data_IF_658957264481
#
_entry.id   IF_658957264481
#
_cell.length_a   1.000
_cell.length_b   1.000
_cell.length_c   1.000
_cell.angle_alpha   90.00
_cell.angle_beta   90.00
_cell.angle_gamma   90.00
#
_symmetry.space_group_name_H-M   'P 1'
#
loop_
_entity.id
_entity.type
_entity.pdbx_description
1 polymer ?
#
# COMPACT_ATOMS: atom_id res chain seq x y z
N UNK A 1 -24.86 -1.80 13.48
CA UNK A 1 -23.86 -1.86 13.10
C UNK A 1 -23.68 -1.27 11.94
N UNK A 2 -23.16 0.41 11.62
CA UNK A 2 -23.42 0.69 9.88
C UNK A 2 -21.56 0.95 10.08
N UNK A 3 -21.23 0.62 8.52
CA UNK A 3 -19.44 0.45 8.11
C UNK A 3 -19.41 0.42 6.89
N UNK A 4 -18.45 1.10 6.14
CA UNK A 4 -17.56 0.63 5.13
C UNK A 4 -17.05 -0.93 4.67
N UNK A 5 -18.04 -1.31 3.75
CA UNK A 5 -17.15 -3.34 3.27
C UNK A 5 -16.11 -3.05 2.01
N UNK A 6 -15.34 -3.77 2.01
CA UNK A 6 -15.16 -4.33 0.68
C UNK A 6 -15.31 -5.74 0.24
N UNK A 7 -16.17 -5.82 -0.84
CA UNK A 7 -16.41 -7.29 -0.94
C UNK A 7 -14.94 -7.63 -2.36
N UNK A 8 -14.40 -8.63 -1.89
CA UNK A 8 -12.59 -8.79 -2.55
C UNK A 8 -13.31 -9.49 -3.81
N UNK A 9 -14.38 -10.47 -3.54
CA UNK A 9 -15.15 -11.54 -5.27
C UNK A 9 -15.37 -10.14 -5.94
N UNK A 10 -15.93 -9.59 -5.58
CA UNK A 10 -17.06 -8.10 -6.40
C UNK A 10 -15.93 -7.35 -7.18
N UNK A 11 -14.96 -7.19 -6.34
CA UNK A 11 -13.91 -5.57 -6.06
C UNK A 11 -14.41 -4.68 -6.03
N UNK A 12 -15.52 -4.49 -4.84
CA UNK A 12 -16.65 -3.65 -4.77
C UNK A 12 -16.64 -2.86 -3.52
N UNK A 13 -16.63 -1.84 -2.96
CA UNK A 13 -16.96 -1.38 -1.85
C UNK A 13 -18.33 -1.16 -1.76
N UNK A 14 -19.36 -1.12 -0.69
CA UNK A 14 -20.55 -1.27 -0.28
C UNK A 14 -20.23 -0.74 1.36
N UNK A 15 -21.72 0.19 1.53
CA UNK A 15 -22.17 0.39 2.90
C UNK A 15 -22.79 -0.49 3.42
N UNK A 16 -22.37 -1.02 4.70
CA UNK A 16 -22.77 -2.47 5.43
C UNK A 16 -23.82 -2.23 6.11
N UNK A 17 -24.56 -3.01 6.60
CA UNK A 17 -25.23 -2.81 8.21
C UNK A 17 -25.35 -4.35 8.91
N UNK A 18 -24.73 -4.13 10.09
CA UNK A 18 -24.82 -5.73 10.87
C UNK A 18 -26.32 -5.50 11.69
N UNK A 19 -27.14 -6.43 12.06
CA UNK A 19 -27.46 -6.28 13.10
C UNK A 19 -27.23 -7.42 14.08
N UNK A 20 -26.88 -7.25 15.22
CA UNK A 20 -26.31 -8.62 15.87
C UNK A 20 -27.14 -8.11 17.32
N UNK A 21 -27.44 -9.45 17.87
CA UNK A 21 -27.87 -9.83 19.29
C UNK A 21 -27.34 -9.30 20.19
N UNK A 22 -27.30 -8.41 21.03
CA UNK A 22 -26.34 -7.81 22.07
C UNK A 22 -25.72 -8.67 22.93
N UNK A 23 -26.27 -9.90 23.39
CA UNK A 23 -25.67 -11.07 23.94
C UNK A 23 -24.26 -11.43 23.55
N UNK A 24 -24.66 -11.71 21.87
CA UNK A 24 -23.96 -12.22 21.37
C UNK A 24 -22.65 -11.18 20.63
N UNK A 25 -22.54 -10.19 20.96
CA UNK A 25 -21.37 -9.26 20.46
C UNK A 25 -20.52 -9.00 20.99
N UNK A 26 -19.34 -8.94 19.95
CA UNK A 26 -17.86 -8.90 20.12
C UNK A 26 -17.38 -8.38 18.92
N UNK A 27 -16.09 -7.63 19.63
CA UNK A 27 -14.88 -7.06 18.18
C UNK A 27 -15.01 -8.59 17.02
N UNK A 28 -14.50 -9.63 17.66
CA UNK A 28 -14.27 -11.15 17.20
C UNK A 28 -15.79 -11.30 16.65
N UNK A 29 -16.84 -11.17 16.77
CA UNK A 29 -17.97 -11.44 15.98
C UNK A 29 -18.44 -10.68 15.31
N UNK A 30 -18.16 -9.42 15.49
CA UNK A 30 -18.56 -8.57 14.09
C UNK A 30 -17.70 -8.93 13.13
N UNK A 31 -16.40 -8.74 13.32
CA UNK A 31 -15.33 -9.51 12.25
C UNK A 31 -15.47 -10.98 11.55
N UNK A 32 -16.13 -11.90 11.98
CA UNK A 32 -16.34 -12.85 11.79
C UNK A 32 -17.24 -13.01 10.85
N UNK A 33 -18.52 -12.27 11.30
CA UNK A 33 -20.08 -12.43 10.30
C UNK A 33 -19.58 -11.24 8.92
N UNK A 34 -18.53 -9.96 9.33
CA UNK A 34 -18.44 -9.32 7.57
C UNK A 34 -17.37 -10.15 7.24
N UNK A 35 -16.40 -11.20 7.28
CA UNK A 35 -16.07 -12.10 6.43
C UNK A 35 -16.55 -13.14 6.15
N UNK A 36 -17.49 -13.55 6.89
CA UNK A 36 -18.19 -14.42 6.49
C UNK A 36 -19.23 -14.05 5.16
N UNK A 37 -19.71 -12.91 5.68
CA UNK A 37 -20.39 -12.10 3.99
C UNK A 37 -20.12 -11.93 3.09
N UNK A 38 -18.54 -12.00 3.01
CA UNK A 38 -17.35 -11.61 1.80
C UNK A 38 -17.03 -10.33 2.21
N UNK A 39 -16.98 -9.44 2.92
CA UNK A 39 -16.67 -8.33 2.92
C UNK A 39 -15.78 -7.87 4.08
N UNK A 40 -14.17 -6.96 3.71
CA UNK A 40 -13.47 -6.58 4.83
C UNK A 40 -14.01 -5.43 5.38
N UNK A 41 -14.16 -5.63 6.62
CA UNK A 41 -13.94 -4.06 7.36
C UNK A 41 -13.11 -3.01 6.56
N UNK A 42 -13.58 -1.52 6.23
CA UNK A 42 -12.44 -0.59 6.04
C UNK A 42 -12.81 0.75 6.11
N UNK A 43 -13.87 0.64 7.59
CA UNK A 43 -14.02 1.75 8.44
C UNK A 43 -13.88 1.34 10.42
N UNK A 44 -13.94 2.49 10.85
CA UNK A 44 -14.83 2.57 11.88
C UNK A 44 -15.75 2.38 11.65
N UNK A 45 -16.78 1.15 12.52
CA UNK A 45 -18.37 0.98 12.97
C UNK A 45 -19.10 2.39 13.70
N UNK A 46 -20.23 2.31 12.90
CA UNK A 46 -20.85 3.08 13.69
C UNK A 46 -21.26 2.26 14.29
N UNK A 47 -21.64 2.19 16.16
CA UNK A 47 -22.54 1.29 16.45
C UNK A 47 -23.48 1.80 17.59
N UNK A 48 -24.60 1.57 17.44
CA UNK A 48 -25.83 1.83 17.53
C UNK A 48 -26.58 1.11 18.27
N UNK A 49 -27.23 0.91 19.55
CA UNK A 49 -27.67 -0.12 19.84
C UNK A 49 -29.51 0.40 19.12
N UNK A 50 -30.65 -0.33 19.20
CA UNK A 50 -31.58 -0.54 18.50
C UNK A 50 -32.62 -0.99 19.70
N UNK A 51 -33.82 -0.29 19.87
CA UNK A 51 -34.51 -1.35 20.70
C UNK A 51 -35.93 -1.50 19.93
N UNK A 52 -36.27 -2.72 20.67
CA UNK A 52 -37.29 -3.48 20.03
C UNK A 52 -38.50 -2.64 19.65
N UNK A 53 -39.79 -1.63 20.55
CA UNK A 53 -40.30 -0.53 20.38
C UNK A 53 -40.08 0.32 18.98
N UNK A 54 -38.85 0.25 18.75
CA UNK A 54 -38.67 1.39 17.59
C UNK A 54 -38.76 0.59 16.19
N UNK A 55 -38.03 -0.65 16.45
CA UNK A 55 -37.81 -1.66 15.38
C UNK A 55 -39.59 -1.79 15.17
N UNK A 56 -40.03 -2.37 16.07
CA UNK A 56 -41.30 -3.32 15.87
C UNK A 56 -42.43 -1.62 15.42
N UNK A 57 -42.19 -0.60 15.29
CA UNK A 57 -43.31 0.45 15.05
C UNK A 57 -42.29 0.96 13.71
N UNK A 58 -41.26 0.44 12.97
CA UNK A 58 -40.27 0.91 12.37
C UNK A 58 -40.74 0.67 11.17
N UNK A 59 -40.37 0.84 10.31
CA UNK A 59 -40.41 0.10 8.64
C UNK A 59 -40.48 -1.21 8.03
N UNK A 60 -40.83 -1.72 6.93
CA UNK A 60 -41.26 -3.40 7.34
C UNK A 60 -39.97 -3.89 7.28
N UNK A 61 -39.12 -3.12 6.03
CA UNK A 61 -37.26 -4.10 6.12
C UNK A 61 -36.68 -3.57 7.09
N UNK A 62 -36.86 -2.25 8.43
CA UNK A 62 -36.17 -2.21 9.48
C UNK A 62 -36.66 -4.06 10.50
N UNK A 63 -37.99 -3.80 10.55
CA UNK A 63 -39.15 -5.14 11.60
C UNK A 63 -38.38 -6.09 11.02
N UNK A 64 -38.38 -6.52 9.82
CA UNK A 64 -37.76 -7.73 9.18
C UNK A 64 -36.36 -8.00 9.65
N UNK A 65 -35.93 -7.15 9.27
CA UNK A 65 -34.28 -7.43 9.63
C UNK A 65 -34.30 -7.65 11.53
N UNK A 66 -34.87 -6.65 12.25
CA UNK A 66 -34.78 -7.12 13.53
C UNK A 66 -35.18 -8.73 14.21
N UNK A 67 -36.54 -9.07 13.73
CA UNK A 67 -36.61 -10.40 13.66
C UNK A 67 -35.85 -11.19 13.56
N UNK A 68 -35.52 -11.02 11.91
CA UNK A 68 -34.58 -12.11 12.08
C UNK A 68 -33.03 -11.98 12.38
N UNK A 69 -32.79 -10.97 13.28
CA UNK A 69 -31.36 -10.65 14.28
C UNK A 69 -31.68 -11.80 15.17
N UNK A 70 -33.11 -11.98 16.19
CA UNK A 70 -33.31 -11.97 17.14
C UNK A 70 -33.38 -13.61 17.19
N UNK A 71 -34.21 -13.92 16.15
CA UNK A 71 -33.85 -15.65 15.86
C UNK A 71 -32.38 -15.94 15.29
N UNK A 72 -32.08 -15.20 14.35
CA UNK A 72 -31.09 -16.38 14.11
C UNK A 72 -29.45 -15.73 14.50
N UNK A 73 -29.21 -15.15 15.53
CA UNK A 73 -28.49 -14.27 16.37
C UNK A 73 -28.31 -12.79 15.47
N UNK A 74 -27.96 -12.48 14.08
CA UNK A 74 -27.96 -11.56 13.41
C UNK A 74 -28.67 -11.44 11.80
N UNK A 75 -28.72 -10.17 11.50
CA UNK A 75 -28.68 -10.04 9.85
C UNK A 75 -27.62 -8.99 9.16
N UNK A 76 -27.74 -9.24 8.42
CA UNK A 76 -26.37 -8.36 7.12
C UNK A 76 -27.33 -8.03 5.90
N UNK A 77 -27.02 -6.56 5.90
CA UNK A 77 -27.27 -6.20 4.64
C UNK A 77 -25.63 -5.68 4.15
N UNK A 78 -26.22 -5.05 2.51
CA UNK A 78 -25.50 -4.47 2.55
C UNK A 78 -26.00 -3.66 1.00
N UNK A 79 -25.47 -1.89 0.83
CA UNK A 79 -25.57 -1.49 -0.70
C UNK A 79 -23.92 -1.25 -1.32
N UNK A 80 -24.39 -2.01 -2.44
CA UNK A 80 -22.66 -2.09 -2.80
C UNK A 80 -22.82 -0.49 -4.06
N UNK A 81 -21.23 -0.35 -3.91
CA UNK A 81 -21.45 1.31 -5.38
C UNK A 81 -21.51 0.46 -6.15
N UNK A 82 -21.74 1.25 -7.46
CA UNK A 82 -21.97 0.85 -8.59
C UNK A 82 -20.84 0.60 -9.76
N UNK A 83 -19.83 0.90 -9.20
CA UNK A 83 -18.41 0.12 -9.94
C UNK A 83 -17.76 -0.85 -9.28
N UNK A 84 -16.93 -1.80 -9.93
CA UNK A 84 -15.92 -2.84 -9.74
C UNK A 84 -15.03 -2.71 -10.06
N UNK A 85 -13.65 -2.55 -9.50
CA UNK A 85 -12.08 -3.06 -9.94
C UNK A 85 -12.36 -3.66 -11.17
N UNK A 86 -13.03 -4.75 -11.63
CA UNK A 86 -13.04 -5.58 -12.64
C UNK A 86 -13.73 -4.72 -14.06
N UNK A 87 -14.20 -3.86 -13.70
CA UNK A 87 -14.68 -3.07 -14.65
C UNK A 87 -13.79 -2.53 -15.28
N UNK A 88 -12.27 -1.64 -14.64
CA UNK A 88 -11.86 -1.12 -15.62
C UNK A 88 -11.24 -1.49 -16.59
N UNK A 89 -10.98 -0.71 -18.02
CA UNK A 89 -10.77 -1.47 -18.94
C UNK A 89 -9.27 -0.63 -19.33
N UNK A 90 -8.94 -0.17 -18.26
CA UNK A 90 -7.77 0.58 -18.55
C UNK A 90 -6.33 -0.30 -17.88
N UNK A 91 -5.41 -1.03 -18.53
CA UNK A 91 -4.23 -2.19 -18.32
C UNK A 91 -3.21 -1.44 -17.77
N UNK A 92 -3.29 -0.46 -16.68
CA UNK A 92 -1.96 0.34 -16.27
C UNK A 92 -0.80 -0.20 -15.98
N UNK A 93 -0.13 0.05 -17.20
CA UNK A 93 1.56 -0.83 -16.64
C UNK A 93 2.56 -0.62 -15.80
N UNK A 94 2.80 -1.97 -15.15
CA UNK A 94 3.77 -2.45 -13.94
C UNK A 94 5.02 -1.57 -14.34
N UNK A 95 5.62 -0.86 -14.01
CA UNK A 95 7.01 -0.20 -14.20
C UNK A 95 7.86 -1.68 -13.02
N UNK A 96 9.18 -2.32 -14.20
CA UNK A 96 9.92 -3.08 -13.63
C UNK A 96 11.38 -2.81 -13.77
N UNK A 97 12.26 -3.74 -13.29
CA UNK A 97 13.87 -3.51 -12.94
C UNK A 97 14.41 -3.45 -14.39
N UNK A 98 13.50 -4.04 -15.22
CA UNK A 98 14.20 -3.63 -16.19
C UNK A 98 13.93 -2.54 -17.38
N UNK A 99 12.89 -1.64 -16.94
CA UNK A 99 13.01 -0.87 -17.04
C UNK A 99 13.73 0.56 -16.56
N UNK A 100 14.23 0.21 -15.80
CA UNK A 100 15.25 1.43 -14.98
C UNK A 100 16.43 0.50 -15.57
N UNK A 101 16.23 -0.83 -15.93
CA UNK A 101 17.64 -0.95 -16.58
C UNK A 101 18.32 0.32 -18.18
N UNK A 102 16.88 -0.15 -18.59
CA UNK A 102 16.73 0.69 -20.35
C UNK A 102 17.34 2.29 -19.82
N UNK A 103 16.89 2.85 -18.56
CA UNK A 103 16.90 4.25 -18.70
C UNK A 103 18.54 3.89 -18.06
N UNK A 104 19.53 2.90 -17.12
CA UNK A 104 20.26 3.57 -16.83
C UNK A 104 21.24 3.08 -18.39
N UNK A 105 21.25 2.55 -18.91
CA UNK A 105 21.86 2.17 -20.50
C UNK A 105 21.95 3.08 -21.12
N UNK A 106 20.84 4.10 -21.01
CA UNK A 106 20.79 5.34 -21.76
C UNK A 106 22.08 6.21 -20.99
N UNK A 107 21.81 6.23 -20.16
CA UNK A 107 23.24 7.21 -18.92
C UNK A 107 24.56 6.76 -19.25
N UNK A 108 24.66 5.95 -19.99
CA UNK A 108 25.94 4.94 -20.69
C UNK A 108 26.33 4.13 -19.52
N UNK A 109 25.39 3.58 -18.40
CA UNK A 109 25.47 2.66 -17.65
C UNK A 109 25.05 1.10 -17.95
N UNK A 110 26.26 0.41 -17.21
CA UNK A 110 26.49 -1.06 -17.59
C UNK A 110 25.94 -1.79 -16.45
N UNK A 111 25.14 -3.11 -16.58
CA UNK A 111 24.90 -4.40 -16.34
C UNK A 111 25.92 -4.72 -15.32
N UNK A 112 26.37 -4.59 -14.29
CA UNK A 112 27.65 -5.53 -13.58
C UNK A 112 26.94 -7.35 -13.51
N UNK A 113 27.89 -8.47 -14.83
CA UNK A 113 27.49 -9.46 -15.00
C UNK A 113 27.17 -10.13 -13.16
N UNK A 114 26.48 -10.91 -13.06
CA UNK A 114 26.13 -11.67 -12.27
C UNK A 114 27.58 -12.96 -11.72
N UNK A 115 28.49 -12.53 -10.89
CA UNK A 115 29.51 -13.29 -10.45
C UNK A 115 28.52 -14.33 -9.08
N UNK A 116 29.86 -14.94 -8.48
CA UNK A 116 29.26 -15.92 -7.62
C UNK A 116 29.14 -14.77 -6.13
N UNK A 117 29.75 -13.75 -5.94
CA UNK A 117 29.90 -12.84 -5.27
C UNK A 117 28.78 -11.69 -5.59
N UNK A 118 27.22 -11.52 -4.10
CA UNK A 118 26.43 -10.67 -5.01
C UNK A 118 27.02 -9.21 -5.17
N UNK A 119 27.61 -8.56 -6.04
CA UNK A 119 27.32 -7.60 -6.84
C UNK A 119 26.62 -6.26 -6.98
N UNK A 120 26.81 -4.92 -6.85
CA UNK A 120 25.33 -4.29 -7.07
C UNK A 120 25.28 -4.50 -8.62
N UNK A 121 23.52 -4.00 -9.04
CA UNK A 121 23.13 -4.60 -10.73
C UNK A 121 23.96 -3.02 -11.56
N UNK A 122 24.15 -2.38 -11.10
CA UNK A 122 24.83 -1.06 -12.37
C UNK A 122 25.83 -0.34 -12.09
N UNK A 123 26.88 0.18 -12.89
CA UNK A 123 27.54 0.92 -12.63
C UNK A 123 27.33 1.70 -13.90
N UNK A 124 27.48 2.98 -13.65
CA UNK A 124 27.61 4.63 -14.39
C UNK A 124 28.65 5.39 -14.52
N UNK A 125 29.57 4.92 -15.26
CA UNK A 125 31.59 5.42 -15.22
C UNK A 125 31.65 5.31 -13.56
N UNK A 126 31.79 5.74 -12.74
CA UNK A 126 32.70 4.95 -11.27
C UNK A 126 31.63 5.11 -10.48
N UNK A 127 29.92 5.38 -10.68
CA UNK A 127 29.03 5.51 -9.53
C UNK A 127 28.32 4.25 -9.60
N UNK A 128 28.45 3.11 -8.03
CA UNK A 128 27.94 1.93 -8.32
C UNK A 128 26.09 2.26 -7.73
N UNK A 129 25.13 1.23 -8.33
CA UNK A 129 23.85 1.37 -8.07
C UNK A 129 22.88 -0.05 -8.16
N UNK A 130 22.52 -0.10 -6.76
CA UNK A 130 22.05 -1.04 -6.38
C UNK A 130 20.36 -0.84 -6.98
N UNK A 131 19.88 -1.99 -7.41
CA UNK A 131 18.23 -2.05 -7.35
C UNK A 131 17.36 -2.74 -6.82
N UNK A 132 16.24 -2.00 -5.91
CA UNK A 132 15.60 -3.34 -4.73
C UNK A 132 14.21 -2.59 -5.32
N UNK A 133 13.12 -3.89 -5.65
CA UNK A 133 12.17 -3.96 -5.86
C UNK A 133 11.16 -4.01 -4.47
N UNK A 134 10.26 -3.07 -4.20
CA UNK A 134 9.44 -3.56 -3.21
C UNK A 134 8.21 -4.04 -3.67
N UNK A 135 7.83 -5.29 -3.57
CA UNK A 135 6.73 -5.61 -4.71
C UNK A 135 5.33 -6.08 -3.60
N UNK A 136 5.51 -6.61 -2.61
CA UNK A 136 4.66 -7.11 -1.79
C UNK A 136 4.06 -6.26 -0.85
N UNK A 137 2.88 -6.03 -0.45
CA UNK A 137 2.07 -5.29 0.53
C UNK A 137 2.38 -6.21 1.82
N UNK A 138 3.23 -5.29 3.33
CA UNK A 138 3.46 -5.66 3.91
C UNK A 138 2.59 -6.44 4.74
N UNK A 139 1.55 -5.40 4.89
CA UNK A 139 0.11 -6.17 5.46
C UNK A 139 -0.39 -6.91 5.28
N UNK A 140 -0.28 -7.49 4.45
CA UNK A 140 -0.55 -9.46 4.12
C UNK A 140 -0.15 -10.27 5.07
N UNK A 141 1.41 -9.73 4.98
CA UNK A 141 2.10 -10.97 6.47
C UNK A 141 1.82 -11.07 7.71
N UNK A 142 1.32 -12.13 8.14
CA UNK A 142 0.92 -12.64 9.30
C UNK A 142 2.06 -12.19 10.33
N UNK A 143 2.79 -12.23 10.48
CA UNK A 143 3.67 -12.50 11.64
C UNK A 143 3.64 -10.12 11.30
N UNK A 144 3.69 -9.64 10.71
CA UNK A 144 3.64 -8.43 10.90
C UNK A 144 2.18 -7.96 11.08
N UNK A 145 0.79 -8.51 11.01
CA UNK A 145 -0.07 -8.36 11.59
C UNK A 145 -0.19 -9.05 13.16
N UNK A 146 0.76 -9.93 13.90
CA UNK A 146 0.93 -10.17 14.77
C UNK A 146 1.84 -8.95 15.65
N UNK A 147 2.71 -8.53 15.17
CA UNK A 147 3.69 -7.43 15.68
C UNK A 147 2.96 -6.25 15.50
N UNK A 148 2.06 -5.46 14.44
CA UNK A 148 1.32 -4.26 14.75
C UNK A 148 0.30 -4.70 16.08
N UNK A 149 -0.55 -5.87 15.90
CA UNK A 149 -1.24 -5.91 17.65
C UNK A 149 -0.88 -5.96 18.97
N UNK A 150 0.68 -6.26 18.77
CA UNK A 150 1.34 -6.13 20.20
C UNK A 150 1.79 -4.57 19.89
N UNK A 151 2.01 -4.01 19.25
CA UNK A 151 2.14 -1.88 19.31
C UNK A 151 0.96 -1.85 20.11
N UNK A 152 -0.04 -1.94 19.30
CA UNK A 152 -1.48 -1.27 19.24
C UNK A 152 -2.32 -2.14 20.78
N UNK A 153 -1.69 -2.87 21.57
CA UNK A 153 -2.20 -3.58 22.56
C UNK A 153 -2.94 -2.85 23.71
N UNK A 154 -2.39 -1.71 23.67
CA UNK A 154 -2.63 -0.36 24.78
C UNK A 154 -3.62 0.51 24.11
N UNK A 155 -3.34 0.41 22.90
CA UNK A 155 -4.43 1.83 22.09
C UNK A 155 -5.91 1.29 23.13
N UNK A 156 -6.39 2.14 23.51
CA UNK A 156 -7.93 2.43 24.04
C UNK A 156 -9.01 1.76 22.50
N UNK A 157 -8.82 2.51 21.91
CA UNK A 157 -9.39 2.01 20.57
C UNK A 157 -10.03 0.64 19.95
N UNK A 158 -11.10 -0.12 19.99
CA UNK A 158 -10.78 -1.56 18.95
C UNK A 158 -10.90 -1.47 17.66
N UNK A 159 -11.19 -0.60 17.28
CA UNK A 159 -10.57 -0.43 15.69
C UNK A 159 -9.40 0.73 15.30
N UNK A 160 -8.50 0.00 14.47
CA UNK A 160 -7.39 0.87 14.31
C UNK A 160 -7.03 1.15 12.47
N UNK A 161 -7.11 2.41 12.70
CA UNK A 161 -7.00 2.46 10.80
C UNK A 161 -5.30 2.61 10.88
N UNK A 162 -4.68 1.73 9.90
CA UNK A 162 -3.39 1.86 9.95
C UNK A 162 -2.82 2.94 8.68
N UNK A 163 -3.38 3.64 8.46
CA UNK A 163 -3.22 4.48 7.57
C UNK A 163 -1.52 5.60 8.70
N UNK A 164 -0.80 5.02 7.31
CA UNK A 164 0.70 5.39 8.24
C UNK A 164 1.10 7.40 8.13
N UNK A 165 0.05 8.10 8.53
CA UNK A 165 0.25 9.48 8.34
C UNK A 165 -0.48 9.71 9.88
N UNK A 166 -1.40 9.10 10.26
CA UNK A 166 -2.24 9.03 11.32
C UNK A 166 -1.11 9.26 12.84
N UNK A 167 -1.58 10.29 13.54
CA UNK A 167 -1.26 10.22 14.82
C UNK A 167 -1.29 9.13 16.19
N UNK A 168 -0.81 8.49 16.57
CA UNK A 168 -1.16 7.46 17.92
C UNK A 168 -0.87 7.66 19.16
N UNK A 169 0.49 9.26 19.11
CA UNK A 169 0.58 8.99 20.37
C UNK A 169 1.84 8.57 20.25
N UNK A 170 2.51 8.12 21.48
CA UNK A 170 3.28 7.12 21.47
C UNK A 170 3.39 5.86 21.35
N UNK A 171 2.49 5.20 20.08
CA UNK A 171 2.53 4.46 19.12
C UNK A 171 2.93 4.21 17.80
N UNK A 172 2.75 5.65 17.87
CA UNK A 172 3.06 6.14 16.46
C UNK A 172 4.64 5.73 16.24
N UNK A 173 5.65 6.14 16.71
CA UNK A 173 6.91 6.12 16.26
C UNK A 173 7.69 4.20 16.35
N UNK A 174 6.98 3.31 17.19
CA UNK A 174 7.25 1.64 17.39
C UNK A 174 6.60 1.72 16.27
N UNK A 175 5.13 2.18 15.34
CA UNK A 175 4.71 1.58 13.85
C UNK A 175 5.51 1.71 12.90
N UNK A 176 6.09 3.41 12.86
CA UNK A 176 6.43 3.65 11.69
C UNK A 176 7.94 2.85 11.45
N UNK A 177 8.46 2.99 12.54
CA UNK A 177 9.82 1.96 13.06
C UNK A 177 9.64 0.30 12.20
N UNK A 178 8.60 0.03 12.68
CA UNK A 178 8.28 -1.45 12.19
C UNK A 178 8.35 -1.65 10.66
N UNK A 179 7.49 -0.30 9.53
CA UNK A 179 7.13 -0.53 8.88
C UNK A 179 8.97 -0.21 8.24
N UNK A 180 9.56 0.93 8.68
CA UNK A 180 10.88 1.51 8.28
C UNK A 180 11.71 0.06 8.13
N UNK A 181 11.62 -0.44 9.13
CA UNK A 181 12.64 -2.12 8.99
C UNK A 181 12.36 -2.88 7.91
N UNK A 182 11.25 -2.99 7.21
CA UNK A 182 11.31 -3.23 5.55
C UNK A 182 12.20 -3.00 4.81
N UNK A 183 12.26 -1.68 4.38
CA UNK A 183 13.19 -0.54 4.00
C UNK A 183 14.49 -0.51 3.85
N UNK A 184 14.67 -0.15 5.74
CA UNK A 184 16.52 -0.73 5.88
C UNK A 184 16.91 -2.02 5.62
N UNK A 185 16.14 -3.02 5.35
CA UNK A 185 17.22 -4.11 5.53
C UNK A 185 17.10 -4.14 3.58
N UNK A 186 16.35 -3.66 2.93
CA UNK A 186 16.84 -3.72 1.26
C UNK A 186 17.99 -2.81 1.21
N UNK A 187 18.59 -1.93 2.24
CA UNK A 187 19.04 -0.66 2.41
C UNK A 187 20.36 -1.40 2.62
N UNK A 188 20.63 -2.61 3.93
CA UNK A 188 21.46 -3.05 4.10
C UNK A 188 21.77 -4.25 3.49
N UNK A 189 20.96 -4.68 2.42
CA UNK A 189 21.24 -5.72 1.62
C UNK A 189 22.19 -4.90 0.19
N UNK A 190 21.97 -3.77 -0.34
CA UNK A 190 22.22 -3.19 -0.78
C UNK A 190 23.91 -2.76 -0.34
N UNK A 191 24.07 -2.35 0.61
CA UNK A 191 25.35 -1.87 1.22
C UNK A 191 26.24 -2.85 1.11
N UNK A 192 25.61 -3.98 1.13
CA UNK A 192 26.71 -5.46 1.05
C UNK A 192 27.35 -5.46 -0.04
N UNK A 193 26.50 -5.70 -1.17
CA UNK A 193 26.76 -5.61 -2.56
C UNK A 193 27.84 -4.51 -3.20
N UNK A 194 27.54 -3.51 -3.11
CA UNK A 194 28.20 -2.75 -2.85
C UNK A 194 29.84 -2.20 -2.27
N UNK A 195 29.87 -2.96 -0.97
CA UNK A 195 30.98 -3.48 -0.24
C UNK A 195 31.89 -4.28 -0.90
N UNK A 196 31.19 -5.74 -1.66
CA UNK A 196 31.70 -6.72 -2.09
C UNK A 196 32.47 -5.42 -3.02
N UNK A 197 31.40 -5.12 -4.19
CA UNK A 197 32.18 -4.32 -5.63
C UNK A 197 33.34 -3.30 -5.16
N UNK A 198 33.44 -2.64 -4.21
CA UNK A 198 34.76 -1.68 -3.49
C UNK A 198 36.03 -2.37 -3.36
N UNK A 199 35.76 -3.80 -3.06
CA UNK A 199 36.87 -4.73 -2.93
C UNK A 199 37.97 -5.11 -4.33
N UNK A 200 37.04 -5.04 -5.56
CA UNK A 200 37.57 -5.48 -6.89
C UNK A 200 37.61 -4.23 -7.73
N UNK A 201 36.99 -3.12 -7.28
CA UNK A 201 36.86 -1.65 -8.49
C UNK A 201 36.62 -0.62 -7.60
N UNK A 202 37.45 0.50 -8.56
CA UNK A 202 37.54 1.48 -8.03
C UNK A 202 36.09 2.19 -8.20
N UNK A 203 34.81 2.76 -6.98
CA UNK A 203 33.90 3.44 -7.58
C UNK A 203 34.31 5.06 -6.27
N UNK A 204 33.97 5.83 -7.04
CA UNK A 204 33.63 7.42 -6.16
C UNK A 204 32.49 7.52 -5.72
N UNK A 205 31.03 7.21 -6.08
CA UNK A 205 29.81 7.55 -5.45
C UNK A 205 29.21 5.84 -5.15
N UNK A 206 28.44 5.57 -4.69
CA UNK A 206 27.25 4.51 -4.41
C UNK A 206 25.79 4.84 -3.85
N UNK A 207 24.74 4.61 -4.66
CA UNK A 207 23.20 4.96 -4.73
C UNK A 207 22.33 3.83 -4.86
N UNK A 208 21.30 3.71 -4.42
CA UNK A 208 19.98 3.21 -4.58
C UNK A 208 19.12 3.18 -5.50
N UNK A 209 18.79 2.32 -6.24
CA UNK A 209 17.09 2.57 -6.96
C UNK A 209 16.11 1.83 -6.00
N UNK A 210 15.08 2.54 -5.53
CA UNK A 210 14.07 1.90 -4.73
C UNK A 210 13.09 1.78 -5.65
N UNK A 211 12.17 1.15 -6.08
CA UNK A 211 10.59 0.59 -6.95
C UNK A 211 9.83 0.05 -5.70
N UNK A 212 9.32 1.19 -5.20
CA UNK A 212 7.73 0.58 -4.60
C UNK A 212 6.75 0.43 -5.49
N UNK A 213 6.62 -0.54 -5.55
CA UNK A 213 5.46 -1.25 -7.22
C UNK A 213 4.24 -2.31 -6.00
N UNK A 214 4.22 -2.12 -4.84
CA UNK A 214 3.51 -3.12 -4.45
C UNK A 214 3.57 -3.21 -3.05
N UNK A 215 3.97 -2.18 -2.28
CA UNK A 215 3.84 -1.86 -0.88
C UNK A 215 3.38 -0.47 -1.04
N UNK A 216 1.87 -0.52 -1.32
CA UNK A 216 0.88 0.98 -1.43
C UNK A 216 0.40 1.35 0.09
N UNK A 217 0.60 0.66 0.85
CA UNK A 217 0.15 1.24 1.99
C UNK A 217 0.98 2.58 2.46
N UNK A 218 2.23 2.26 1.82
CA UNK A 218 3.29 3.27 2.55
C UNK A 218 3.47 4.67 1.20
N UNK A 219 3.05 5.60 2.09
CA UNK A 219 2.93 6.83 0.84
C UNK A 219 4.57 7.43 0.37
N UNK A 220 4.22 8.19 -0.23
CA UNK A 220 6.07 8.18 -1.15
C UNK A 220 6.63 9.31 -0.27
N UNK A 221 6.21 10.35 0.17
CA UNK A 221 6.25 11.34 1.15
C UNK A 221 7.26 10.60 2.30
N UNK A 222 5.92 9.30 2.76
CA UNK A 222 6.54 9.22 4.28
C UNK A 222 8.43 7.84 4.17
N UNK A 223 7.85 7.13 2.82
CA UNK A 223 9.12 6.37 2.71
C UNK A 223 10.46 7.40 2.44
N UNK A 224 10.21 8.38 1.34
CA UNK A 224 11.44 9.03 1.35
C UNK A 224 11.80 9.61 2.55
N UNK A 225 11.14 10.54 3.65
CA UNK A 225 11.66 10.62 4.92
C UNK A 225 12.34 9.27 5.80
N UNK A 226 11.66 8.28 5.37
CA UNK A 226 12.24 6.36 6.07
C UNK A 226 13.53 6.17 5.66
N UNK A 227 13.84 6.35 3.83
CA UNK A 227 15.02 6.54 3.60
C UNK A 227 16.18 7.55 3.80
N UNK A 228 15.40 8.95 3.62
CA UNK A 228 16.32 9.63 4.50
C UNK A 228 17.48 9.47 5.55
N UNK A 229 16.75 9.08 6.42
CA UNK A 229 16.87 8.43 8.07
C UNK A 229 17.93 7.53 8.00
N UNK A 230 17.52 6.56 6.99
CA UNK A 230 18.42 5.51 7.08
C UNK A 230 19.84 5.60 6.58
N UNK A 231 19.92 6.29 5.57
CA UNK A 231 20.91 6.94 4.98
C UNK A 231 22.22 7.83 6.21
N UNK A 232 21.53 8.83 6.59
CA UNK A 232 21.97 9.35 7.77
C UNK A 232 22.45 8.77 8.90
N UNK A 233 21.66 7.98 9.49
CA UNK A 233 22.05 7.01 10.65
C UNK A 233 23.09 5.88 9.91
N UNK A 234 23.23 5.11 9.08
CA UNK A 234 23.25 4.25 9.05
C UNK A 234 24.16 3.39 7.66
N UNK A 235 24.67 4.37 7.13
CA UNK A 235 25.37 3.58 5.56
C UNK A 235 26.10 5.14 5.22
N UNK A 236 27.45 4.98 5.49
CA UNK A 236 28.87 5.58 4.98
C UNK A 236 28.77 5.07 3.55
N UNK A 237 27.91 4.13 2.74
CA UNK A 237 28.14 3.26 1.84
C UNK A 237 27.38 3.50 1.02
N UNK A 238 26.58 4.29 1.37
CA UNK A 238 25.23 4.38 0.16
C UNK A 238 25.30 5.84 0.75
N UNK A 239 24.88 6.75 -0.59
CA UNK A 239 25.23 8.14 -0.39
C UNK A 239 23.88 8.75 -1.14
N UNK A 240 23.15 8.07 -1.73
CA UNK A 240 22.15 8.90 -2.82
C UNK A 240 21.19 7.98 -2.78
N UNK A 241 19.77 7.80 -2.68
CA UNK A 241 18.42 7.10 -3.36
C UNK A 241 17.59 7.60 -4.15
N UNK A 242 18.01 7.12 -5.18
CA UNK A 242 16.36 7.16 -6.12
C UNK A 242 15.23 6.16 -5.97
N UNK A 243 13.95 7.16 -5.57
CA UNK A 243 12.91 6.30 -5.21
C UNK A 243 11.72 6.61 -6.30
N UNK A 244 11.10 5.44 -6.84
CA UNK A 244 10.06 5.44 -7.87
C UNK A 244 9.04 5.09 -6.86
N UNK A 245 7.68 5.50 -6.94
CA UNK A 245 6.59 4.46 -6.24
C UNK A 245 5.34 4.72 -7.03
N UNK A 246 4.72 3.66 -7.37
CA UNK A 246 3.49 3.11 -8.31
C UNK A 246 2.54 2.90 -7.71
N UNK A 247 1.41 3.60 -7.66
CA UNK A 247 0.00 3.10 -7.33
C UNK A 247 -1.12 3.61 -8.26
N UNK A 248 -1.82 2.85 -7.77
CA UNK A 248 -3.30 2.87 -8.92
C UNK A 248 -4.52 2.48 -8.18
N UNK A 249 -5.42 3.71 -8.46
CA UNK A 249 -7.05 3.13 -7.94
C UNK A 249 -7.79 3.15 -8.88
N UNK A 250 -9.12 2.23 -8.76
CA UNK A 250 -9.87 2.40 -9.83
C UNK A 250 -11.87 2.16 -9.13
N UNK A 251 -12.46 2.99 -9.55
CA UNK A 251 -13.82 2.03 -9.08
C UNK A 251 -14.21 1.58 -9.86
N UNK A 252 -13.65 1.18 -11.55
CA UNK A 252 -14.66 0.61 -12.25
C UNK A 252 -14.70 1.16 -13.88
N UNK A 253 -14.76 2.65 -13.89
CA UNK A 253 -15.24 4.04 -14.40
C UNK A 253 -14.02 4.67 -14.40
N UNK A 254 -14.35 5.27 -13.77
CA UNK A 254 -12.67 6.38 -13.00
C UNK A 254 -11.25 5.81 -12.52
N UNK A 255 -10.10 5.51 -13.45
CA UNK A 255 -8.80 5.20 -13.34
C UNK A 255 -7.91 6.18 -12.56
N UNK A 256 -7.33 6.24 -11.34
CA UNK A 256 -6.22 7.03 -11.36
C UNK A 256 -4.87 6.35 -10.96
N UNK A 257 -3.89 6.98 -11.50
CA UNK A 257 -2.43 6.04 -11.81
C UNK A 257 -1.77 7.20 -11.60
N UNK A 258 -0.68 6.82 -10.38
CA UNK A 258 0.21 8.32 -9.58
C UNK A 258 1.54 7.57 -9.68
N UNK A 259 2.68 8.16 -10.11
CA UNK A 259 3.90 7.53 -10.58
C UNK A 259 4.96 8.65 -9.56
N UNK A 260 5.09 8.92 -8.44
CA UNK A 260 5.85 9.97 -8.04
C UNK A 260 7.32 9.77 -7.78
N UNK A 261 8.41 9.98 -7.91
CA UNK A 261 9.66 10.18 -8.12
C UNK A 261 10.43 11.16 -7.44
N UNK A 262 11.96 10.61 -7.05
CA UNK A 262 12.80 11.87 -5.97
C UNK A 262 13.75 10.87 -6.18
N UNK A 263 14.76 12.15 -6.12
CA UNK A 263 16.31 11.94 -5.03
C UNK A 263 16.36 12.47 -3.92
N UNK A 264 17.28 11.79 -3.11
CA UNK A 264 17.48 11.49 -1.25
C UNK A 264 19.05 11.58 -1.47
N UNK A 265 19.34 12.30 -0.52
CA UNK A 265 21.16 12.26 0.10
C UNK A 265 21.81 13.10 -1.14
N UNK A 266 23.28 12.56 -1.20
CA UNK A 266 24.17 13.22 -2.07
C UNK A 266 24.18 12.81 -3.36
N UNK A 267 23.44 13.18 -4.31
CA UNK A 267 23.39 13.05 -5.77
C UNK A 267 24.70 13.55 -6.90
N UNK A 268 25.19 12.32 -7.32
CA UNK A 268 26.05 12.70 -8.58
C UNK A 268 25.32 13.58 -9.68
N UNK A 269 26.05 14.30 -10.31
CA UNK A 269 25.52 15.35 -11.38
C UNK A 269 24.99 14.49 -12.48
N UNK A 270 25.56 13.05 -12.82
CA UNK A 270 26.01 12.15 -13.83
C UNK A 270 24.59 11.13 -13.60
N UNK A 271 23.86 11.63 -12.38
CA UNK A 271 22.38 10.39 -12.63
C UNK A 271 21.57 11.40 -11.93
N UNK A 272 21.50 12.81 -12.12
CA UNK A 272 20.40 13.55 -11.93
C UNK A 272 19.46 13.53 -13.20
N UNK A 273 19.93 13.22 -14.42
CA UNK A 273 18.69 12.56 -15.61
C UNK A 273 18.08 11.70 -15.12
N UNK A 274 18.23 10.85 -14.55
CA UNK A 274 17.73 9.54 -14.07
C UNK A 274 16.06 10.30 -13.98
N UNK A 275 16.02 11.37 -13.84
CA UNK A 275 14.58 11.86 -12.99
C UNK A 275 13.82 12.01 -14.39
N UNK A 276 14.19 13.01 -15.22
CA UNK A 276 13.64 13.40 -16.49
C UNK A 276 13.83 12.02 -17.52
N UNK A 277 14.48 11.15 -17.54
CA UNK A 277 14.20 10.11 -18.32
C UNK A 277 13.08 8.86 -17.83
N UNK A 278 13.12 9.21 -16.24
CA UNK A 278 12.00 7.80 -15.67
C UNK A 278 10.50 9.25 -16.16
N UNK A 279 10.40 10.03 -16.01
CA UNK A 279 9.19 11.33 -16.48
C UNK A 279 8.75 10.76 -17.63
N UNK A 280 9.78 10.51 -18.78
CA UNK A 280 9.62 10.26 -20.19
C UNK A 280 9.56 8.85 -20.36
N UNK A 281 9.80 8.20 -19.66
CA UNK A 281 9.06 6.51 -19.60
C UNK A 281 8.16 6.71 -19.38
N UNK A 282 7.33 7.08 -17.83
CA UNK A 282 5.80 7.23 -17.31
C UNK A 282 5.04 7.87 -18.78
N UNK A 283 5.43 8.62 -19.73
CA UNK A 283 4.63 9.10 -20.38
C UNK A 283 4.44 8.35 -21.60
N UNK A 284 5.82 7.98 -21.95
CA UNK A 284 6.07 7.34 -22.92
C UNK A 284 4.52 5.52 -23.05
N UNK A 285 4.62 5.15 -21.68
CA UNK A 285 4.03 4.03 -21.12
C UNK A 285 2.72 4.18 -21.21
N UNK A 286 2.18 5.26 -20.52
CA UNK A 286 0.66 6.15 -20.69
C UNK A 286 0.30 5.95 -21.73
N UNK A 287 1.43 6.75 -22.37
CA UNK A 287 0.72 7.24 -23.96
C UNK A 287 0.35 5.88 -24.74
N UNK A 288 1.32 4.53 -24.97
CA UNK A 288 1.00 3.59 -25.42
C UNK A 288 -0.20 2.76 -24.86
N UNK A 289 -0.63 3.08 -23.46
CA UNK A 289 -1.42 2.74 -22.86
C UNK A 289 -3.05 3.13 -23.33
N UNK A 290 -2.89 3.99 -23.70
CA UNK A 290 -4.25 4.86 -24.38
C UNK A 290 -4.33 4.83 -25.84
N UNK A 291 -3.50 4.41 -26.22
CA UNK A 291 -3.16 3.94 -28.07
C UNK A 291 -3.41 2.45 -27.85
N UNK A 292 -3.58 1.45 -26.88
CA UNK A 292 -4.29 0.07 -26.84
C UNK A 292 -3.06 -0.81 -27.29
N UNK A 293 -1.87 -0.04 -27.27
CA UNK A 293 -0.69 -0.39 -28.10
C UNK A 293 0.15 -1.78 -27.07
N UNK A 294 -0.40 -2.25 -25.50
CA UNK A 294 0.46 -2.59 -24.59
C UNK A 294 -0.63 -4.15 -24.15
N UNK A 295 0.48 -5.08 -24.95
CA UNK A 295 0.34 -6.45 -24.08
C UNK A 295 1.31 -6.48 -22.97
N UNK A 296 0.50 -5.70 -21.24
CA UNK A 296 1.18 -5.44 -19.98
C UNK A 296 1.15 -6.05 -19.22
N UNK A 297 2.02 -6.35 -18.26
CA UNK A 297 2.02 -7.07 -16.94
C UNK A 297 1.44 -5.75 -16.71
N UNK A 298 0.21 -5.71 -15.77
CA UNK A 298 -0.52 -4.30 -15.53
C UNK A 298 -0.56 -4.44 -13.90
N UNK A 299 -0.32 -3.54 -13.51
CA UNK A 299 -0.62 -2.89 -11.85
C UNK A 299 -1.43 -3.22 -11.02
N UNK A 300 -1.91 -4.00 -9.95
CA UNK A 300 -2.92 -4.30 -9.54
C UNK A 300 -3.43 -2.82 -8.54
N UNK A 301 -5.06 -2.81 -8.68
CA UNK A 301 -5.96 -1.89 -7.85
C UNK A 301 -5.30 -2.06 -6.98
N UNK A 302 -4.85 -0.79 -6.09
CA UNK A 302 -5.06 -0.56 -4.55
C UNK A 302 -6.50 -0.89 -4.20
N UNK A 303 -6.23 -1.94 -2.59
CA UNK A 303 -7.95 -2.22 -2.23
C UNK A 303 -7.52 -2.56 -0.64
N UNK A 304 -8.67 -2.24 0.04
CA UNK A 304 -8.45 -2.26 1.29
C UNK A 304 -7.96 -3.55 2.13
N UNK A 305 -7.32 -3.47 3.17
CA UNK A 305 -6.92 -4.76 4.12
C UNK A 305 -7.84 -4.37 5.59
N UNK A 306 -7.80 -5.79 5.80
CA UNK A 306 -8.05 -5.82 7.47
C UNK A 306 -8.14 -6.84 7.82
N UNK A 307 -7.37 -6.92 9.29
CA UNK A 307 -7.06 -8.36 10.09
C UNK A 307 -8.09 -7.96 11.54
N UNK A 308 -8.26 -9.31 12.38
CA UNK A 308 -8.27 -9.26 13.70
C UNK A 308 -7.34 -9.77 14.52
N UNK A 309 -6.52 -8.64 15.43
CA UNK A 309 -5.40 -9.17 16.21
C UNK A 309 -5.99 -8.74 17.69
N UNK A 310 -5.51 -9.38 18.77
CA UNK A 310 -6.18 -9.12 20.44
C UNK A 310 -7.01 -8.43 20.82
N UNK A 311 -8.26 -9.10 19.81
CA UNK A 311 -9.31 -8.52 20.40
C UNK A 311 -9.73 -7.12 19.76
N UNK A 312 -8.56 -6.90 18.20
CA UNK A 312 -9.12 -5.81 17.89
C UNK A 312 -9.31 -5.63 16.29
N UNK A 313 -9.85 -5.07 15.87
CA UNK A 313 -9.84 -4.73 14.45
C UNK A 313 -8.91 -4.03 13.55
N UNK A 314 -7.83 -4.40 12.76
CA UNK A 314 -7.49 -3.25 12.15
C UNK A 314 -7.33 -3.04 10.77
N UNK A 315 -7.20 -2.04 10.24
CA UNK A 315 -7.68 -2.02 8.88
C UNK A 315 -7.05 -1.09 8.49
N UNK A 316 -6.96 -0.86 6.46
CA UNK A 316 -6.44 0.33 5.66
C UNK A 316 -7.51 0.31 4.90
N UNK A 317 -7.53 1.72 4.02
CA UNK A 317 -8.23 1.58 3.16
C UNK A 317 -7.33 3.02 2.16
N UNK A 318 -7.58 2.41 0.83
CA UNK A 318 -6.89 3.60 0.13
C UNK A 318 -7.93 4.50 -0.17
N UNK A 319 -8.80 5.04 0.53
CA UNK A 319 -10.33 5.68 -0.31
C UNK A 319 -11.02 5.47 -0.79
N UNK A 320 -11.99 5.92 -1.33
CA UNK A 320 -12.72 6.02 -2.32
C UNK A 320 -12.58 6.79 -3.65
N UNK A 321 -13.09 6.20 -5.22
CA UNK A 321 -13.22 7.36 -6.13
C UNK A 321 -14.72 7.27 -6.30
N UNK A 322 -14.86 8.92 -6.00
CA UNK A 322 -16.36 9.34 -6.16
C UNK A 322 -16.59 9.57 -7.61
N UNK A 323 -17.34 9.09 -8.16
CA UNK A 323 -17.55 10.13 -9.51
C UNK A 323 -18.01 11.43 -9.46
N UNK A 324 -17.47 12.33 -10.52
CA UNK A 324 -17.53 13.30 -10.41
C UNK A 324 -16.75 14.15 -8.70
N UNK A 325 -15.51 15.22 -9.00
CA UNK A 325 -14.81 15.43 -7.92
C UNK A 325 -14.51 14.56 -6.58
N UNK A 326 -12.87 14.30 -6.72
CA UNK A 326 -12.59 13.38 -5.72
C UNK A 326 -12.48 14.41 -4.38
N UNK A 327 -12.86 13.82 -3.59
CA UNK A 327 -12.55 14.39 -2.09
C UNK A 327 -11.16 13.87 -1.47
N UNK A 328 -10.67 12.93 -1.46
CA UNK A 328 -9.87 12.03 -1.28
C UNK A 328 -8.83 11.70 -1.64
N UNK A 329 -8.09 11.88 -3.04
CA UNK A 329 -6.82 12.07 -4.04
C UNK A 329 -5.96 12.87 -3.04
N UNK A 330 -6.24 13.98 -2.48
CA UNK A 330 -4.81 14.55 -1.85
C UNK A 330 -4.49 14.43 -0.35
N UNK A 331 -4.65 13.54 0.26
CA UNK A 331 -3.60 12.72 1.70
C UNK A 331 -2.54 12.54 1.51
N UNK A 332 -1.91 13.26 -0.05
CA UNK A 332 -0.43 12.84 -0.20
C UNK A 332 0.00 14.36 -0.13
#
# INVERSE_FOLDING_TARGET
>A
MLYEGFNRNEGKFAKCLLLIKEQLYSVEYFYQLSEKSGFKVCSQPDIIRVFEESCMNGPEMIRSAYLHAIENGYYFYHEADSGSIGMNPFKVPRFSEDDFREIIEKLHGNKIDESTTKTPDFLVGQIAIELKDLQTESLFDKDRQVSIGKIFKQYPGKFVDLYPLLNYGELTAPFHTLIQNTVKNHIKKASKQIKALKETQTISNAGIILLNTGMFTLPHELLKSFVQGILDNNTRTIEFAFIFSQRMQTNGFDTYAVFPSGFIGRVPDEIRILESETDKMVEAKMTQLMQDLLNVNAIVSMHPISFLQNGKIFYWHPGKIMGGMTKHFERD
#
